data_IF_811772801537
#
_entry.id   IF_811772801537
#
_cell.length_a   1.000
_cell.length_b   1.000
_cell.length_c   1.000
_cell.angle_alpha   90.00
_cell.angle_beta   90.00
_cell.angle_gamma   90.00
#
_symmetry.space_group_name_H-M   'P 1'
#
loop_
_entity.id
_entity.type
_entity.pdbx_description
1 polymer ?
#
# COMPACT_ATOMS: atom_id res chain seq x y z
N UNK A 1 -20.97 -20.87 13.95
CA UNK A 1 -19.58 -19.86 13.80
C UNK A 1 -19.16 -18.44 13.65
N UNK A 2 -18.98 -17.57 14.67
CA UNK A 2 -19.05 -16.22 14.13
C UNK A 2 -17.96 -15.99 12.92
N UNK A 3 -17.79 -14.90 12.42
CA UNK A 3 -16.79 -14.35 11.31
C UNK A 3 -15.14 -14.21 12.02
N UNK A 4 -15.05 -14.15 12.96
CA UNK A 4 -14.13 -14.56 13.98
C UNK A 4 -13.52 -15.87 13.54
N UNK A 5 -14.05 -16.60 14.43
CA UNK A 5 -13.94 -18.04 13.99
C UNK A 5 -13.53 -18.69 12.55
N UNK A 6 -14.33 -18.17 12.34
CA UNK A 6 -13.97 -18.80 10.37
C UNK A 6 -13.23 -18.53 9.77
N UNK A 7 -13.09 -17.05 10.15
CA UNK A 7 -11.28 -16.82 9.66
C UNK A 7 -9.99 -17.21 10.54
N UNK A 8 -10.16 -17.56 11.41
CA UNK A 8 -9.15 -18.41 12.32
C UNK A 8 -9.49 -19.53 11.68
N UNK A 9 -10.35 -20.52 11.31
CA UNK A 9 -10.19 -21.79 10.23
C UNK A 9 -10.04 -21.68 8.90
N UNK A 10 -9.89 -20.89 8.47
CA UNK A 10 -9.70 -20.32 6.98
C UNK A 10 -8.17 -20.21 6.40
N UNK A 11 -7.72 -19.89 7.61
CA UNK A 11 -6.07 -19.18 7.94
C UNK A 11 -5.31 -20.26 8.58
N UNK A 12 -6.07 -20.91 9.24
CA UNK A 12 -5.07 -22.25 10.09
C UNK A 12 -5.11 -23.66 9.07
N UNK A 13 -5.86 -23.81 7.93
CA UNK A 13 -6.24 -24.62 7.36
C UNK A 13 -5.24 -24.49 6.02
N UNK A 14 -4.62 -23.60 5.71
CA UNK A 14 -3.95 -22.30 4.44
C UNK A 14 -2.53 -22.78 4.87
N UNK A 15 -1.80 -23.29 3.61
CA UNK A 15 -0.09 -22.86 3.49
C UNK A 15 -0.08 -21.63 2.28
N UNK A 16 -0.92 -21.79 1.78
CA UNK A 16 -0.65 -20.58 0.21
C UNK A 16 -1.75 -19.30 0.41
N UNK A 17 -1.48 -18.79 1.71
CA UNK A 17 -1.75 -17.18 1.43
C UNK A 17 -1.19 -15.73 1.07
N UNK A 18 -2.02 -15.28 0.33
CA UNK A 18 -1.60 -14.55 0.07
C UNK A 18 -2.60 -12.82 0.80
N UNK A 19 -1.95 -11.79 0.75
CA UNK A 19 -2.49 -10.65 1.21
C UNK A 19 -2.14 -9.26 0.10
N UNK A 20 -3.48 -8.65 -0.18
CA UNK A 20 -3.39 -7.71 -0.89
C UNK A 20 -4.08 -6.75 0.06
N UNK A 21 -3.10 -5.27 0.36
CA UNK A 21 -3.96 -4.24 1.17
C UNK A 21 -3.43 -2.90 0.53
N UNK A 22 -4.15 -2.24 1.25
CA UNK A 22 -4.14 -0.53 1.13
C UNK A 22 -4.03 0.37 2.10
N UNK A 23 -4.31 1.72 2.04
CA UNK A 23 -4.06 2.71 3.36
C UNK A 23 -4.18 2.49 4.35
N UNK A 24 -5.75 1.69 4.54
CA UNK A 24 -6.42 1.46 5.47
C UNK A 24 -5.49 0.71 6.29
N UNK A 25 -4.74 -0.30 5.76
CA UNK A 25 -3.70 -1.23 7.03
C UNK A 25 -2.62 -0.20 7.65
N UNK A 26 -2.19 1.27 7.19
CA UNK A 26 -1.31 1.97 8.27
C UNK A 26 -1.87 2.84 8.83
N UNK A 27 -3.16 3.08 8.69
CA UNK A 27 -3.91 4.10 9.88
C UNK A 27 -3.66 3.37 11.34
N UNK A 28 -3.80 2.35 11.42
CA UNK A 28 -3.56 2.04 12.82
C UNK A 28 -1.81 2.18 13.37
N UNK A 29 -1.11 2.73 12.00
CA UNK A 29 0.23 2.96 12.63
C UNK A 29 0.86 4.38 12.39
N UNK A 30 -0.43 5.52 12.19
CA UNK A 30 -0.50 6.98 12.41
C UNK A 30 -0.86 7.43 11.26
N UNK A 31 -0.67 6.93 9.91
CA UNK A 31 -0.52 7.25 8.52
C UNK A 31 -2.29 7.72 8.16
N UNK A 32 -2.71 8.47 7.52
CA UNK A 32 -4.03 8.53 7.36
C UNK A 32 -4.28 7.80 5.61
N UNK A 33 -5.57 7.53 5.32
CA UNK A 33 -5.64 6.99 4.58
C UNK A 33 -6.15 8.03 3.43
N UNK A 34 -5.99 7.68 2.36
CA UNK A 34 -7.08 9.15 1.34
C UNK A 34 -8.79 9.47 1.58
N UNK A 35 -9.28 8.54 2.02
CA UNK A 35 -11.05 8.70 1.68
C UNK A 35 -11.60 8.65 3.21
N UNK A 36 -11.03 7.90 3.98
CA UNK A 36 -11.94 7.63 5.80
C UNK A 36 -12.58 9.78 6.21
N UNK A 37 -12.96 9.66 7.14
CA UNK A 37 -13.37 10.86 7.36
C UNK A 37 -12.17 12.06 8.19
N UNK A 38 -11.27 11.12 8.55
CA UNK A 38 -9.57 12.15 8.75
C UNK A 38 -8.69 11.81 7.36
N UNK A 39 -9.24 11.31 6.50
CA UNK A 39 -8.46 10.94 4.98
C UNK A 39 -7.60 12.51 4.38
N UNK A 40 -7.00 12.17 3.98
CA UNK A 40 -6.10 13.62 3.18
C UNK A 40 -7.43 14.13 2.05
N UNK A 41 -8.61 13.16 1.87
CA UNK A 41 -9.77 14.04 0.68
C UNK A 41 -10.59 15.34 1.40
N UNK A 42 -10.19 14.90 3.06
CA UNK A 42 -10.96 16.08 4.02
C UNK A 42 -10.62 17.26 4.29
N UNK A 43 -8.70 17.16 4.24
CA UNK A 43 -7.94 18.56 4.49
C UNK A 43 -8.28 19.14 3.63
N UNK A 44 -7.85 20.39 4.15
CA UNK A 44 -7.59 21.87 3.25
C UNK A 44 -6.66 21.70 2.45
N UNK A 45 -6.91 21.78 1.54
CA UNK A 45 -5.78 22.30 0.20
C UNK A 45 -6.70 22.91 -0.88
N UNK A 46 -5.20 23.89 -1.66
CA UNK A 46 -5.86 24.20 -2.76
C UNK A 46 -6.46 23.57 -3.76
N UNK A 47 -5.98 22.20 -3.94
CA UNK A 47 -6.18 21.51 -4.92
C UNK A 47 -6.73 20.04 -4.29
N UNK A 48 -7.41 18.93 -5.28
CA UNK A 48 -7.23 17.65 -4.37
C UNK A 48 -6.37 16.86 -4.30
N UNK A 49 -5.83 15.64 -3.65
CA UNK A 49 -4.78 14.95 -3.42
C UNK A 49 -4.49 14.12 -4.60
N UNK A 50 -5.49 13.86 -5.22
CA UNK A 50 -5.29 12.74 -6.49
C UNK A 50 -4.73 13.88 -7.56
N UNK A 51 -5.16 15.39 -7.48
CA UNK A 51 -4.57 16.37 -8.38
C UNK A 51 -3.02 16.66 -8.36
N UNK A 52 -2.83 16.69 -6.52
CA UNK A 52 -1.42 16.99 -6.44
C UNK A 52 -0.55 15.75 -6.84
N UNK A 53 -1.08 14.58 -6.36
CA UNK A 53 -0.58 13.54 -7.06
C UNK A 53 -0.13 12.71 -8.13
N UNK A 54 -0.51 13.40 -9.54
CA UNK A 54 -0.46 13.44 -10.73
C UNK A 54 1.20 13.84 -11.53
N UNK A 55 0.59 13.46 -12.35
CA UNK A 55 2.06 13.06 -13.33
C UNK A 55 2.36 14.88 -14.12
N UNK A 56 1.09 14.66 -14.32
CA UNK A 56 0.83 16.34 -14.88
C UNK A 56 1.61 17.44 -14.08
N UNK A 57 1.08 17.48 -12.79
CA UNK A 57 1.33 18.10 -11.67
C UNK A 57 2.35 18.27 -11.15
N UNK A 58 3.10 17.14 -10.73
CA UNK A 58 4.34 17.22 -10.88
C UNK A 58 5.15 17.62 -11.48
N UNK A 59 4.58 17.67 -12.97
CA UNK A 59 5.72 18.40 -14.08
C UNK A 59 5.15 19.90 -14.23
N UNK A 60 3.98 20.62 -13.84
CA UNK A 60 3.82 22.25 -14.13
C UNK A 60 4.15 22.63 -12.57
N UNK A 61 3.58 21.92 -11.38
CA UNK A 61 3.98 22.90 -10.48
C UNK A 61 4.24 22.09 -9.20
N UNK A 62 6.51 21.92 -9.57
CA UNK A 62 6.67 20.86 -8.67
C UNK A 62 7.06 21.40 -7.42
N UNK A 63 6.68 22.86 -7.17
CA UNK A 63 7.08 23.28 -6.03
C UNK A 63 6.09 22.69 -4.91
N UNK A 64 4.61 23.21 -5.35
CA UNK A 64 3.84 22.46 -4.44
C UNK A 64 3.67 20.67 -4.43
N UNK A 65 3.86 20.46 -5.43
CA UNK A 65 3.99 18.86 -5.51
C UNK A 65 4.99 18.48 -4.12
N UNK A 66 6.26 18.95 -4.18
CA UNK A 66 7.59 18.77 -3.22
C UNK A 66 6.58 19.19 -1.57
N UNK A 67 5.88 20.09 -1.83
CA UNK A 67 5.88 20.34 -0.63
C UNK A 67 4.64 19.76 0.23
N UNK A 68 3.63 19.05 -0.46
CA UNK A 68 2.62 18.27 -0.30
C UNK A 68 3.01 17.12 -0.16
N UNK A 69 4.61 17.10 -0.84
CA UNK A 69 4.81 15.46 -1.24
C UNK A 69 5.11 15.12 0.76
N UNK A 70 5.99 15.98 0.66
CA UNK A 70 6.77 16.09 2.22
C UNK A 70 6.25 16.39 3.51
N UNK A 71 5.32 17.07 2.96
CA UNK A 71 4.38 16.91 4.47
C UNK A 71 3.17 16.42 4.71
N UNK A 72 2.68 15.22 3.73
CA UNK A 72 1.56 14.42 3.66
C UNK A 72 2.17 12.74 3.53
N UNK A 73 3.49 12.71 2.56
CA UNK A 73 3.54 11.15 1.86
C UNK A 73 4.76 10.87 2.95
N UNK A 74 6.08 11.33 3.97
CA UNK A 74 6.89 11.51 4.10
C UNK A 74 6.58 11.05 5.19
N UNK A 75 6.03 9.56 6.20
CA UNK A 75 5.85 9.64 7.45
C UNK A 75 6.45 8.36 8.06
N UNK A 76 8.39 8.91 8.18
CA UNK A 76 9.25 8.08 8.14
C UNK A 76 9.73 7.75 9.32
N UNK A 77 8.74 8.28 10.37
CA UNK A 77 8.99 7.72 12.28
C UNK A 77 7.51 7.32 12.59
N UNK A 78 6.77 6.59 11.62
CA UNK A 78 5.85 5.86 11.38
C UNK A 78 6.57 4.58 11.47
N UNK A 79 5.50 3.39 13.08
CA UNK A 79 6.03 2.24 12.98
C UNK A 79 5.20 1.37 12.66
N UNK A 80 5.32 -0.05 12.29
CA UNK A 80 4.40 -1.25 12.31
C UNK A 80 3.29 -1.31 13.09
N UNK A 81 2.36 -1.42 13.14
CA UNK A 81 1.04 -2.32 13.58
C UNK A 81 0.91 -3.55 13.95
N UNK A 82 0.00 -4.38 14.46
CA UNK A 82 -0.34 -5.56 14.27
C UNK A 82 -0.52 -6.13 13.52
N UNK A 83 -1.45 -5.60 11.98
CA UNK A 83 -1.77 -6.07 10.80
C UNK A 83 -0.29 -6.59 10.34
N UNK A 84 0.63 -5.59 10.08
CA UNK A 84 2.09 -5.58 9.61
C UNK A 84 3.17 -6.66 10.31
N UNK A 85 2.83 -6.73 11.41
CA UNK A 85 3.52 -7.85 12.10
C UNK A 85 3.22 -9.18 11.86
N UNK A 86 1.33 -9.49 12.07
CA UNK A 86 0.71 -10.42 11.69
C UNK A 86 1.25 -11.16 10.39
N UNK A 87 1.13 -10.57 9.49
CA UNK A 87 1.97 -11.04 8.46
C UNK A 87 3.05 -11.40 8.04
N UNK A 88 4.18 -10.82 8.65
CA UNK A 88 5.76 -11.05 8.94
C UNK A 88 5.31 -12.00 9.78
N UNK A 89 4.82 -12.73 10.74
CA UNK A 89 4.70 -13.82 11.59
C UNK A 89 4.02 -15.13 10.50
N UNK A 90 3.09 -14.73 10.00
CA UNK A 90 3.17 -15.78 8.79
C UNK A 90 3.26 -16.22 7.62
N UNK A 91 4.57 -14.97 7.17
CA UNK A 91 5.53 -15.53 6.25
C UNK A 91 7.03 -16.24 6.94
N UNK A 92 7.03 -15.97 7.93
CA UNK A 92 7.72 -16.41 8.50
C UNK A 92 7.86 -18.54 8.98
N UNK A 93 6.09 -18.23 8.93
CA UNK A 93 6.01 -19.75 9.45
C UNK A 93 5.58 -20.65 8.27
N UNK A 94 5.56 -19.88 6.77
CA UNK A 94 5.73 -20.51 5.79
C UNK A 94 4.35 -20.23 5.19
N UNK A 95 3.31 -19.68 6.07
CA UNK A 95 1.75 -19.76 5.47
C UNK A 95 1.51 -18.39 4.31
N UNK A 96 2.24 -17.29 4.91
CA UNK A 96 2.05 -16.22 3.84
C UNK A 96 2.95 -15.91 2.53
N UNK A 97 2.61 -16.09 0.92
CA UNK A 97 3.51 -16.33 0.38
C UNK A 97 4.20 -15.24 0.00
N UNK A 98 2.79 -14.05 -0.20
CA UNK A 98 3.45 -12.50 -0.33
C UNK A 98 2.18 -11.57 0.20
N UNK A 99 2.89 -10.50 0.17
CA UNK A 99 2.11 -9.22 0.57
C UNK A 99 1.98 -8.37 -0.41
N UNK A 100 1.09 -7.96 -1.40
CA UNK A 100 0.90 -7.08 -2.47
C UNK A 100 0.35 -6.07 -1.84
N UNK A 101 0.83 -4.95 -1.93
CA UNK A 101 0.55 -3.53 -1.35
C UNK A 101 0.29 -2.07 -2.29
N UNK A 102 -0.42 -1.13 -2.22
CA UNK A 102 -0.71 -0.20 -2.56
C UNK A 102 -0.28 1.07 -1.73
N UNK A 103 0.72 0.82 -0.32
CA UNK A 103 1.16 1.73 0.58
C UNK A 103 2.53 1.71 0.01
N UNK A 104 3.02 2.82 -0.05
CA UNK A 104 4.35 3.30 -0.76
C UNK A 104 5.41 3.58 1.24
N UNK A 105 4.58 3.12 1.79
CA UNK A 105 5.68 3.69 3.30
C UNK A 105 6.01 3.15 3.89
N UNK A 106 6.67 1.48 3.19
CA UNK A 106 7.64 0.52 3.58
C UNK A 106 7.09 -0.23 5.10
N UNK A 107 6.39 0.33 5.55
CA UNK A 107 6.13 -0.68 6.92
C UNK A 107 5.78 -2.20 6.98
N UNK A 108 5.80 -2.91 5.78
CA UNK A 108 5.65 -4.32 5.46
C UNK A 108 7.31 -4.53 5.92
N UNK A 109 7.89 -4.36 5.21
CA UNK A 109 9.15 -4.55 5.32
C UNK A 109 9.71 -4.02 6.80
N UNK A 110 9.48 -3.23 7.15
CA UNK A 110 10.13 -2.64 8.50
C UNK A 110 9.48 -3.60 9.24
N UNK A 111 8.37 -4.02 9.07
CA UNK A 111 7.91 -5.36 10.33
C UNK A 111 8.54 -6.69 9.90
N UNK A 112 9.17 -7.12 9.12
CA UNK A 112 10.10 -7.89 8.46
C UNK A 112 9.51 -9.20 7.61
N UNK A 113 8.75 -8.62 6.65
CA UNK A 113 7.74 -9.47 5.67
C UNK A 113 8.85 -8.88 4.57
N UNK A 114 9.06 -10.27 3.28
CA UNK A 114 10.40 -9.97 2.95
C UNK A 114 9.69 -10.11 1.57
N UNK A 115 8.64 -10.81 1.11
CA UNK A 115 8.17 -10.99 -0.48
C UNK A 115 7.34 -9.74 -0.20
N UNK A 116 7.49 -8.67 -0.83
CA UNK A 116 6.38 -7.88 -0.99
C UNK A 116 6.68 -7.04 -2.15
N UNK A 117 5.27 -6.73 -2.76
CA UNK A 117 5.38 -6.57 -4.16
C UNK A 117 4.44 -4.69 -3.61
N UNK A 118 5.15 -3.95 -4.26
CA UNK A 118 4.62 -2.19 -4.27
C UNK A 118 4.53 -1.92 -5.16
N UNK A 119 2.75 -2.45 -5.48
CA UNK A 119 2.33 -1.94 -6.63
C UNK A 119 2.62 -0.39 -7.16
N UNK A 120 2.30 0.74 -6.21
CA UNK A 120 2.89 1.90 -6.57
C UNK A 120 4.62 2.38 -6.01
N UNK A 121 5.02 1.33 -6.08
CA UNK A 121 6.42 1.94 -5.33
C UNK A 121 6.44 2.04 -4.13
N UNK A 122 7.75 2.97 -3.74
CA UNK A 122 8.23 3.52 -2.21
C UNK A 122 8.56 5.08 -2.27
N UNK A 123 8.08 5.60 -0.80
CA UNK A 123 9.30 6.55 -0.62
C UNK A 123 10.38 6.67 -0.12
N UNK A 124 10.40 5.67 -0.02
CA UNK A 124 11.95 5.42 0.63
C UNK A 124 13.02 5.25 -0.73
N UNK A 125 13.03 4.70 -1.92
CA UNK A 125 14.16 5.41 -2.77
C UNK A 125 13.34 6.37 -3.81
N UNK A 126 14.47 7.28 -4.17
CA UNK A 126 14.10 8.30 -5.01
C UNK A 126 15.25 8.24 -6.09
N UNK A 127 14.97 8.66 -6.89
CA UNK A 127 16.11 8.68 -7.71
C UNK A 127 16.07 10.07 -9.34
N UNK A 128 17.41 10.70 -9.37
CA UNK A 128 17.53 11.56 -10.13
C UNK A 128 16.95 11.23 -11.54
N UNK A 129 16.47 11.86 -12.20
CA UNK A 129 15.51 11.71 -14.02
C UNK A 129 16.70 12.39 -14.88
N UNK A 130 17.72 12.38 -14.37
CA UNK A 130 19.33 12.58 -15.47
C UNK A 130 19.87 11.88 -15.61
N UNK A 131 20.10 11.63 -14.42
CA UNK A 131 21.60 10.22 -14.51
C UNK A 131 21.22 9.67 -13.42
N UNK A 132 20.28 8.97 -13.19
CA UNK A 132 19.71 7.74 -12.33
C UNK A 132 20.18 7.34 -11.17
N UNK A 133 21.17 8.30 -10.19
CA UNK A 133 21.39 8.34 -9.16
C UNK A 133 20.53 8.18 -7.72
N UNK A 134 20.68 7.07 -7.20
CA UNK A 134 19.52 7.66 -5.77
C UNK A 134 19.75 7.85 -4.63
N UNK A 135 18.67 8.00 -4.21
CA UNK A 135 18.74 9.12 -3.49
C UNK A 135 17.54 8.52 -1.74
N UNK A 136 17.80 8.74 -0.59
CA UNK A 136 16.75 8.46 0.32
C UNK A 136 15.93 8.93 0.57
N UNK A 137 14.62 8.45 1.51
CA UNK A 137 14.01 9.20 1.81
C UNK A 137 14.37 10.63 2.92
N UNK A 138 15.07 10.52 3.69
CA UNK A 138 15.64 11.46 4.89
C UNK A 138 16.17 12.86 3.68
N UNK A 139 16.81 12.52 2.52
CA UNK A 139 17.59 13.58 1.24
C UNK A 139 16.21 14.54 0.82
N UNK A 140 15.06 13.30 0.80
CA UNK A 140 14.13 14.08 0.56
C UNK A 140 12.95 15.00 1.25
N UNK A 141 13.10 14.56 2.55
CA UNK A 141 12.21 15.49 4.08
C UNK A 141 13.29 16.72 3.94
N UNK A 142 14.75 17.33 4.05
CA UNK A 142 15.71 18.07 4.32
C UNK A 142 16.15 18.74 3.38
N UNK A 143 16.13 18.26 1.44
CA UNK A 143 15.78 18.96 0.68
C UNK A 143 15.15 20.39 0.40
N UNK A 144 15.67 21.78 0.07
CA UNK A 144 15.12 22.83 0.17
C UNK A 144 14.44 22.61 -1.49
N UNK A 145 13.05 23.04 -0.92
CA UNK A 145 12.20 23.44 -2.16
C UNK A 145 11.59 22.19 -3.18
N UNK A 146 12.54 22.18 -4.34
CA UNK A 146 12.67 20.98 -5.29
C UNK A 146 13.50 20.66 -5.19
N UNK A 147 13.77 18.93 -4.60
CA UNK A 147 15.27 18.08 -4.40
C UNK A 147 16.07 17.87 -5.90
N UNK A 148 17.16 18.01 -5.67
CA UNK A 148 18.04 18.60 -6.73
C UNK A 148 19.21 16.99 -6.75
N UNK A 149 19.37 16.32 -7.90
CA UNK A 149 21.07 15.88 -7.69
C UNK A 149 22.24 16.24 -7.46
N UNK A 150 22.94 15.77 -6.39
CA UNK A 150 24.13 16.59 -5.88
C UNK A 150 25.02 16.22 -7.02
N UNK A 151 25.28 15.25 -8.40
CA UNK A 151 25.80 14.95 -9.29
C UNK A 151 25.92 16.00 -10.22
N UNK A 152 24.56 15.70 -10.68
CA UNK A 152 24.22 16.68 -12.11
C UNK A 152 23.46 17.66 -12.51
N UNK A 153 22.65 18.16 -11.02
CA UNK A 153 21.27 19.18 -10.75
C UNK A 153 20.41 18.74 -11.51
N UNK A 154 20.39 17.76 -11.81
CA UNK A 154 18.95 17.16 -12.36
C UNK A 154 18.28 17.23 -10.75
N UNK A 155 16.57 17.33 -11.21
CA UNK A 155 15.43 16.51 -10.47
C UNK A 155 15.42 15.25 -10.05
N UNK A 156 14.88 15.29 -8.85
CA UNK A 156 15.52 14.01 -8.13
C UNK A 156 13.87 13.46 -8.31
N UNK A 157 12.92 12.76 -8.75
CA UNK A 157 12.01 12.37 -8.59
C UNK A 157 11.68 10.62 -7.26
N UNK A 158 10.65 11.14 -6.56
CA UNK A 158 10.09 9.50 -5.66
C UNK A 158 9.88 7.93 -6.29
N UNK A 159 10.48 7.27 -6.41
CA UNK A 159 10.02 6.00 -7.15
C UNK A 159 8.65 5.50 -7.02
N UNK A 160 7.71 6.29 -6.82
CA UNK A 160 5.96 6.75 -6.70
C UNK A 160 5.25 6.53 -7.65
N UNK A 161 4.47 5.64 -8.08
CA UNK A 161 3.71 5.80 -9.02
C UNK A 161 2.51 7.08 -8.84
N UNK A 162 2.64 7.74 -9.47
CA UNK A 162 1.87 9.17 -9.79
C UNK A 162 0.35 8.43 -10.31
N UNK A 163 -0.52 9.34 -9.95
CA UNK A 163 -1.76 8.83 -11.04
C UNK A 163 -1.43 9.56 -12.40
N UNK A 164 -1.92 8.99 -13.27
CA UNK A 164 -1.51 9.03 -14.70
C UNK A 164 -0.26 8.06 -15.17
N UNK A 165 0.28 7.94 -14.27
CA UNK A 165 1.26 6.88 -14.57
C UNK A 165 1.26 5.35 -14.50
N UNK A 166 1.80 4.60 -15.34
CA UNK A 166 1.68 3.27 -15.39
C UNK A 166 1.93 2.84 -14.00
N UNK A 167 1.80 1.38 -13.91
CA UNK A 167 2.20 0.65 -12.95
C UNK A 167 3.36 -0.80 -13.32
N UNK A 168 4.50 -0.90 -12.66
CA UNK A 168 5.32 -1.95 -13.16
C UNK A 168 4.93 -3.31 -13.75
N UNK A 169 4.85 -3.25 -14.66
CA UNK A 169 4.66 -4.52 -15.69
C UNK A 169 4.91 -6.05 -14.94
N UNK A 170 6.63 -6.07 -14.36
CA UNK A 170 6.75 -7.25 -13.95
C UNK A 170 6.33 -7.44 -12.43
N UNK A 171 6.02 -6.41 -11.92
CA UNK A 171 5.41 -6.52 -10.46
C UNK A 171 3.71 -6.74 -10.17
N UNK A 172 3.02 -6.34 -11.74
CA UNK A 172 1.73 -6.36 -12.05
C UNK A 172 1.92 -8.29 -12.03
N UNK A 173 2.42 -8.32 -12.91
CA UNK A 173 2.39 -10.17 -13.46
C UNK A 173 2.98 -11.04 -11.97
N UNK A 174 3.74 -10.84 -11.34
CA UNK A 174 4.07 -11.33 -10.27
C UNK A 174 3.01 -11.68 -9.17
N UNK A 175 2.55 -9.95 -8.87
CA UNK A 175 1.40 -9.97 -8.26
C UNK A 175 -0.45 -10.76 -8.71
N UNK A 176 -0.40 -11.18 -10.16
CA UNK A 176 -1.30 -11.77 -10.54
C UNK A 176 -0.91 -13.25 -10.31
N UNK A 177 0.27 -13.68 -10.24
CA UNK A 177 1.19 -14.81 -10.20
C UNK A 177 0.62 -15.38 -9.11
N UNK A 178 0.59 -14.80 -7.98
CA UNK A 178 0.94 -14.92 -6.42
C UNK A 178 -0.80 -15.20 -6.29
N UNK A 179 -1.91 -14.13 -6.74
CA UNK A 179 -3.10 -13.95 -6.53
C UNK A 179 -3.66 -15.42 -6.97
N UNK A 180 -3.64 -15.73 -7.95
CA UNK A 180 -3.84 -17.08 -8.85
C UNK A 180 -3.72 -18.26 -8.70
N UNK A 181 -2.24 -18.58 -7.43
CA UNK A 181 -2.10 -19.95 -6.82
C UNK A 181 -2.36 -20.05 -5.40
N UNK A 182 -2.99 -18.41 -4.76
CA UNK A 182 -3.72 -18.23 -3.74
C UNK A 182 -5.00 -19.45 -3.07
N UNK A 183 -4.78 -20.25 -2.32
CA UNK A 183 -5.57 -21.07 -1.29
C UNK A 183 -6.59 -20.16 -0.68
N UNK A 184 -5.85 -18.65 -0.25
CA UNK A 184 -6.46 -17.92 0.86
C UNK A 184 -6.16 -16.55 -0.13
N UNK A 185 -7.54 -15.56 -0.59
CA UNK A 185 -6.73 -14.35 -0.52
C UNK A 185 -7.72 -13.86 0.40
N UNK A 186 -6.35 -13.02 1.07
CA UNK A 186 -7.18 -11.76 2.28
C UNK A 186 -6.86 -10.29 1.47
N UNK A 187 -7.64 -9.56 1.52
CA UNK A 187 -8.08 -8.43 1.28
C UNK A 187 -8.24 -7.44 2.09
N UNK A 188 -7.34 -6.26 2.89
CA UNK A 188 -7.73 -5.61 3.73
C UNK A 188 -7.20 -4.37 3.40
N UNK A 189 -8.15 -3.21 4.08
CA UNK A 189 -7.78 -1.75 4.52
C UNK A 189 -7.81 -0.93 3.20
N UNK A 190 -8.79 -1.43 1.98
CA UNK A 190 -8.40 -1.08 1.20
C UNK A 190 -10.02 -0.09 0.47
N UNK A 191 -10.42 0.49 -0.22
CA UNK A 191 -11.47 0.80 -1.00
C UNK A 191 -12.03 -0.17 -1.91
N UNK A 192 -11.13 -0.38 -2.50
CA UNK A 192 -10.92 -1.22 -4.16
C UNK A 192 -11.50 -0.36 -5.13
N UNK A 193 -11.04 1.27 -5.20
CA UNK A 193 -11.71 2.00 -6.43
C UNK A 193 -10.23 2.66 -7.00
N UNK A 194 -8.91 2.00 -6.20
CA UNK A 194 -7.90 2.64 -7.25
C UNK A 194 -7.38 1.42 -8.71
N UNK A 195 -8.09 1.88 -9.90
CA UNK A 195 -7.25 0.68 -10.60
C UNK A 195 -6.06 1.67 -11.35
N UNK A 196 -5.07 0.49 -12.09
CA UNK A 196 -5.77 -0.97 -12.12
C UNK A 196 -5.15 -2.06 -10.86
N UNK A 197 -5.02 -1.62 -9.65
CA UNK A 197 -4.57 -2.77 -8.59
C UNK A 197 -6.05 -2.82 -8.07
N UNK A 198 -6.87 -2.29 -8.05
CA UNK A 198 -8.50 -3.00 -7.78
C UNK A 198 -8.75 -3.99 -8.19
N UNK A 199 -8.51 -4.42 -9.60
CA UNK A 199 -8.61 -5.19 -10.29
C UNK A 199 -7.97 -6.34 -10.34
N UNK A 200 -7.00 -6.76 -9.65
CA UNK A 200 -6.49 -7.73 -9.30
C UNK A 200 -6.83 -8.93 -8.45
N UNK A 201 -7.50 -8.59 -7.76
CA UNK A 201 -8.55 -9.38 -7.25
C UNK A 201 -8.91 -10.53 -8.08
N UNK A 202 -10.29 -9.74 -9.18
CA UNK A 202 -10.72 -10.25 -9.86
C UNK A 202 -10.11 -11.45 -10.50
N UNK A 203 -8.47 -12.01 -10.56
CA UNK A 203 -7.18 -12.77 -11.19
C UNK A 203 -7.69 -13.87 -10.01
N UNK A 204 -8.45 -14.26 -8.73
CA UNK A 204 -8.34 -14.63 -7.70
C UNK A 204 -9.41 -16.18 -8.25
N UNK A 205 -8.91 -17.24 -7.83
CA UNK A 205 -9.41 -18.57 -8.26
C UNK A 205 -10.10 -19.37 -7.63
N UNK A 206 -9.58 -18.62 -6.18
CA UNK A 206 -10.42 -20.07 -5.30
C UNK A 206 -11.68 -19.45 -4.54
N UNK A 207 -11.83 -20.51 -3.69
CA UNK A 207 -12.72 -20.01 -2.82
C UNK A 207 -12.83 -19.72 -1.10
N UNK A 208 -11.94 -18.72 -1.10
CA UNK A 208 -11.63 -18.38 0.23
C UNK A 208 -10.87 -16.56 0.27
N UNK A 209 -12.25 -16.43 -0.66
CA UNK A 209 -11.89 -14.57 -0.67
C UNK A 209 -12.06 -13.89 0.40
N UNK A 210 -11.55 -13.26 1.48
CA UNK A 210 -11.67 -12.32 2.73
C UNK A 210 -11.26 -11.22 2.40
N UNK A 211 -12.60 -10.73 3.10
CA UNK A 211 -12.46 -8.73 2.80
C UNK A 211 -12.25 -8.63 4.13
N UNK A 212 -11.16 -7.51 4.88
CA UNK A 212 -11.55 -6.77 5.87
C UNK A 212 -10.83 -5.17 5.56
N UNK A 213 -12.54 -4.92 6.50
CA UNK A 213 -12.12 -3.39 6.74
C UNK A 213 -13.10 -2.49 7.13
N UNK A 214 -12.43 -1.34 7.59
CA UNK A 214 -13.78 -0.62 8.42
C UNK A 214 -15.19 -0.38 7.73
N UNK A 215 -15.22 0.15 6.89
CA UNK A 215 -16.56 0.04 6.33
C UNK A 215 -16.48 -0.68 5.11
N UNK A 216 -17.90 -0.88 4.41
CA UNK A 216 -18.26 -1.79 3.35
C UNK A 216 -17.49 -1.26 1.92
N UNK A 217 -17.86 -2.59 0.95
CA UNK A 217 -16.96 -2.13 -0.19
C UNK A 217 -17.64 -2.32 -1.24
N UNK A 218 -17.74 -2.14 -2.52
CA UNK A 218 -18.51 -2.48 -3.39
C UNK A 218 -18.24 -3.85 -3.95
N UNK A 219 -17.60 -4.89 -3.25
CA UNK A 219 -16.66 -5.91 -3.30
C UNK A 219 -17.34 -7.36 -2.63
N UNK A 220 -17.30 -6.47 -1.56
CA UNK A 220 -18.05 -7.32 -0.38
C UNK A 220 -18.97 -8.80 -0.91
N UNK A 221 -19.77 -8.43 -1.66
CA UNK A 221 -20.61 -9.06 -2.40
C UNK A 221 -19.95 -10.79 -3.13
N UNK A 222 -18.79 -9.83 -3.76
CA UNK A 222 -17.95 -11.35 -3.98
C UNK A 222 -17.28 -12.60 -3.06
N UNK A 223 -16.96 -11.68 -2.02
CA UNK A 223 -16.02 -13.02 -0.76
C UNK A 223 -17.03 -13.51 -0.35
N UNK A 224 -16.27 -14.63 0.05
CA UNK A 224 -16.33 -15.78 0.92
C UNK A 224 -16.50 -15.53 2.26
N UNK A 225 -15.72 -14.30 2.73
CA UNK A 225 -15.83 -13.92 4.22
C UNK A 225 -15.59 -12.34 4.45
N UNK A 226 -16.66 -11.88 5.14
CA UNK A 226 -16.33 -10.33 5.17
C UNK A 226 -16.34 -10.11 6.83
N UNK A 227 -14.80 -9.44 7.02
CA UNK A 227 -14.87 -9.05 8.67
C UNK A 227 -14.68 -7.27 8.76
N UNK A 228 -16.28 -7.16 9.31
CA UNK A 228 -15.69 -5.38 9.54
C UNK A 228 -15.10 -5.24 11.20
N UNK A 229 -13.82 -3.80 10.23
CA UNK A 229 -12.99 -3.92 11.83
C UNK A 229 -12.17 -3.37 11.77
N UNK A 230 -10.98 -3.18 12.17
CA UNK A 230 -9.51 -2.02 11.83
C UNK A 230 -8.86 -3.65 11.76
N UNK A 231 -8.01 -3.28 10.54
CA UNK A 231 -7.52 -4.80 10.31
C UNK A 231 -6.00 -5.32 11.69
N UNK A 232 -5.22 -4.30 12.07
CA UNK A 232 -4.31 -4.21 13.06
C UNK A 232 -5.27 -5.12 14.30
N UNK A 233 -6.63 -4.12 14.91
CA UNK A 233 -7.31 -4.97 15.87
C UNK A 233 -7.85 -6.03 15.68
N UNK A 234 -8.05 -6.78 14.36
CA UNK A 234 -8.65 -8.41 13.76
C UNK A 234 -6.92 -8.92 13.78
N UNK A 235 -6.24 -8.66 13.34
CA UNK A 235 -4.87 -9.47 13.30
C UNK A 235 -4.69 -10.08 14.78
N UNK A 236 -4.48 -8.41 15.83
CA UNK A 236 -4.30 -8.88 16.84
C UNK A 236 -4.91 -10.26 17.59
N UNK A 237 -6.13 -10.55 17.12
CA UNK A 237 -6.69 -11.75 17.82
C UNK A 237 -6.45 -12.69 17.29
N UNK A 238 -5.49 -13.18 15.95
CA UNK A 238 -4.98 -14.01 15.58
C UNK A 238 -3.95 -14.72 16.13
#
# INVERSE_FOLDING_TARGET
MNAMEQLCEMINNSNNIVFFGGAGVSTESGIPDFRSVDGLYHQKYDYPPETILSHTFYRQKPEEFFRFYKDKMLCLTAEPNAAHRKLAEWEQQGKLKAVITQNIDGLHQKAGSKKVLELHGSVLRNYCETCGKFFDAEYMLHADGIPKCDACGGRVKPDVVLYEEGLNQNTLQEAVHYIKEADVLIVGGTSLVVYPAAGLIDYYQGNKLILINKTATARDGIADLVVQGAIGEIFSQL
#
